data_IF_130148921990
#
_entry.id   IF_130148921990
#
_cell.length_a   1.000
_cell.length_b   1.000
_cell.length_c   1.000
_cell.angle_alpha   90.00
_cell.angle_beta   90.00
_cell.angle_gamma   90.00
#
_symmetry.space_group_name_H-M   'P 1'
#
loop_
_entity.id
_entity.type
_entity.pdbx_description
1 polymer ?
#
# COMPACT_ATOMS: atom_id res chain seq x y z
N UNK A 1 21.60 -4.81 8.27
CA UNK A 1 20.58 -5.82 8.93
C UNK A 1 21.11 -7.53 8.65
N UNK A 2 20.86 -8.34 9.58
CA UNK A 2 21.66 -9.51 9.43
C UNK A 2 20.96 -10.97 8.68
N UNK A 3 21.47 -11.84 8.24
CA UNK A 3 20.42 -12.37 7.59
C UNK A 3 19.91 -13.38 8.77
N UNK A 4 18.23 -13.77 9.01
CA UNK A 4 17.83 -14.78 9.80
C UNK A 4 18.46 -16.02 10.11
N UNK A 5 18.79 -16.26 8.88
CA UNK A 5 19.59 -17.81 8.73
C UNK A 5 20.94 -18.01 9.70
N UNK A 6 21.57 -16.77 9.48
CA UNK A 6 22.73 -16.62 10.46
C UNK A 6 22.71 -16.51 11.95
N UNK A 7 21.46 -16.22 12.22
CA UNK A 7 21.11 -15.80 13.67
C UNK A 7 20.54 -17.14 14.00
N UNK A 8 20.04 -17.39 13.59
CA UNK A 8 20.01 -18.90 13.86
C UNK A 8 20.29 -20.22 14.22
N UNK A 9 21.44 -19.85 13.16
CA UNK A 9 23.09 -21.12 13.63
C UNK A 9 23.41 -20.48 14.68
N UNK A 10 24.30 -18.91 14.81
CA UNK A 10 24.27 -18.38 15.72
C UNK A 10 23.37 -18.46 17.73
N UNK A 11 22.73 -18.57 17.08
CA UNK A 11 21.39 -18.61 18.46
C UNK A 11 21.89 -20.37 18.65
N UNK A 12 21.65 -21.01 18.07
CA UNK A 12 21.85 -22.54 18.41
C UNK A 12 22.97 -22.92 18.80
N UNK A 13 24.09 -21.79 18.63
CA UNK A 13 25.79 -22.61 18.69
C UNK A 13 25.82 -21.98 20.34
N UNK A 14 25.72 -20.88 20.27
CA UNK A 14 25.67 -19.75 21.47
C UNK A 14 24.81 -20.16 22.78
N UNK A 15 23.44 -21.33 22.73
CA UNK A 15 22.68 -21.83 23.54
C UNK A 15 23.30 -23.42 23.80
N UNK A 16 23.89 -23.74 23.05
CA UNK A 16 24.85 -24.59 23.26
C UNK A 16 23.78 -26.28 23.14
N UNK A 17 22.35 -26.07 22.09
CA UNK A 17 21.95 -26.77 20.98
C UNK A 17 21.86 -27.12 20.08
N UNK A 18 21.59 -28.51 19.63
CA UNK A 18 21.45 -28.62 18.38
C UNK A 18 20.56 -27.86 17.18
N UNK A 19 20.94 -27.61 16.27
CA UNK A 19 20.08 -26.54 15.00
C UNK A 19 18.83 -27.08 14.89
N UNK A 20 18.51 -28.39 14.60
CA UNK A 20 17.36 -29.04 14.58
C UNK A 20 16.28 -28.58 15.68
N UNK A 21 16.77 -28.82 17.33
CA UNK A 21 16.22 -28.30 18.32
C UNK A 21 15.42 -27.06 18.68
N UNK A 22 17.22 -25.69 18.07
CA UNK A 22 16.50 -24.54 18.06
C UNK A 22 15.37 -24.45 16.95
N UNK A 23 15.31 -25.12 15.85
CA UNK A 23 14.37 -24.98 14.66
C UNK A 23 12.97 -25.12 15.15
N UNK A 24 12.97 -26.84 15.52
CA UNK A 24 11.14 -26.98 16.30
C UNK A 24 11.22 -25.87 17.48
N UNK A 25 11.67 -25.73 18.13
CA UNK A 25 11.80 -24.28 19.29
C UNK A 25 11.36 -23.20 18.74
N UNK A 26 11.47 -22.33 17.31
CA UNK A 26 11.18 -21.44 16.69
C UNK A 26 9.88 -22.06 15.80
N UNK A 27 9.53 -22.84 15.22
CA UNK A 27 8.31 -23.15 15.07
C UNK A 27 7.12 -23.33 16.22
N UNK A 28 7.51 -24.07 17.55
CA UNK A 28 6.63 -24.12 18.31
C UNK A 28 6.00 -22.21 19.19
N UNK A 29 7.42 -21.43 19.13
CA UNK A 29 7.78 -20.05 19.64
C UNK A 29 6.38 -19.13 18.69
N UNK A 30 6.84 -19.51 17.52
CA UNK A 30 6.54 -18.70 16.14
C UNK A 30 7.08 -16.98 16.00
N UNK A 31 8.21 -17.01 16.69
CA UNK A 31 8.87 -15.80 16.52
C UNK A 31 10.32 -16.03 17.13
N UNK A 32 10.95 -15.46 16.26
CA UNK A 32 12.66 -15.92 16.20
C UNK A 32 13.51 -15.05 17.12
N UNK A 33 12.60 -13.89 17.16
CA UNK A 33 13.07 -12.63 18.51
C UNK A 33 13.12 -13.38 19.44
N UNK A 34 12.45 -13.89 19.63
CA UNK A 34 11.61 -14.45 21.19
C UNK A 34 12.22 -15.93 21.65
N UNK A 35 12.42 -16.35 20.29
CA UNK A 35 12.87 -18.04 20.64
C UNK A 35 14.47 -18.03 21.01
N UNK A 36 15.30 -16.61 20.31
CA UNK A 36 16.93 -16.16 20.34
C UNK A 36 16.48 -15.78 22.34
N UNK A 37 15.73 -15.02 22.63
CA UNK A 37 15.45 -14.40 23.72
C UNK A 37 15.62 -15.29 24.40
N UNK A 38 14.45 -15.98 24.74
CA UNK A 38 14.36 -17.60 25.66
C UNK A 38 15.83 -18.67 25.97
N UNK A 39 16.05 -19.02 24.76
CA UNK A 39 17.32 -20.24 24.74
C UNK A 39 18.69 -19.34 25.14
N UNK A 40 19.43 -18.57 24.50
CA UNK A 40 20.44 -18.14 24.70
C UNK A 40 20.48 -17.77 26.32
N UNK A 41 21.70 -18.03 26.69
CA UNK A 41 21.85 -18.26 28.31
C UNK A 41 22.03 -16.58 28.44
N UNK A 42 21.69 -15.91 30.21
CA UNK A 42 22.19 -14.65 30.01
C UNK A 42 23.62 -14.43 31.21
N UNK A 43 24.76 -13.73 30.63
CA UNK A 43 25.67 -13.45 31.55
C UNK A 43 25.37 -12.16 32.69
N UNK A 44 25.72 -11.69 34.03
CA UNK A 44 25.54 -10.73 34.44
C UNK A 44 26.27 -9.92 34.21
N UNK A 45 25.71 -9.06 33.49
CA UNK A 45 26.48 -7.78 33.60
C UNK A 45 25.97 -6.53 34.02
N UNK A 46 27.01 -5.58 34.48
CA UNK A 46 26.69 -4.25 35.16
C UNK A 46 26.06 -3.32 34.57
N UNK A 47 26.50 -3.13 33.29
CA UNK A 47 26.49 -1.82 32.34
C UNK A 47 25.70 -2.58 30.93
N UNK A 48 24.25 -1.85 31.01
CA UNK A 48 23.58 -1.91 29.90
C UNK A 48 23.45 -0.38 29.08
N UNK A 49 24.27 -0.63 27.74
CA UNK A 49 24.20 0.38 26.65
C UNK A 49 22.71 0.81 26.52
N UNK A 50 22.84 2.26 26.21
CA UNK A 50 21.69 2.96 25.90
C UNK A 50 21.39 2.39 24.70
N UNK A 51 19.60 2.58 24.67
CA UNK A 51 19.10 2.47 22.90
C UNK A 51 19.77 2.84 22.03
N UNK A 52 20.18 4.44 22.06
CA UNK A 52 20.79 5.02 21.08
C UNK A 52 22.21 4.70 20.74
N UNK A 53 22.74 3.46 21.77
CA UNK A 53 24.13 3.45 21.36
C UNK A 53 23.90 2.34 20.76
N UNK A 54 22.70 1.31 21.01
CA UNK A 54 22.88 0.28 20.53
C UNK A 54 22.39 0.28 18.83
N UNK A 55 21.91 1.33 18.75
CA UNK A 55 21.07 1.87 17.29
C UNK A 55 22.25 2.11 16.53
N UNK A 56 23.54 3.01 16.69
CA UNK A 56 24.41 3.33 16.07
C UNK A 56 25.47 2.13 15.48
N UNK A 57 25.68 1.24 16.84
CA UNK A 57 26.31 0.17 16.76
C UNK A 57 25.26 -0.70 15.77
N UNK A 58 24.12 -0.74 15.91
CA UNK A 58 23.52 -1.61 15.00
C UNK A 58 23.64 -1.21 13.35
N UNK A 59 23.91 -0.17 13.19
CA UNK A 59 24.15 1.20 12.14
C UNK A 59 25.27 0.68 11.39
N UNK A 60 26.35 0.38 11.94
CA UNK A 60 27.67 -0.21 11.66
C UNK A 60 28.16 -1.11 10.89
N UNK A 61 27.09 -1.94 11.63
CA UNK A 61 27.00 -3.82 11.84
C UNK A 61 27.39 -3.98 10.01
N UNK A 62 26.76 -2.48 9.05
CA UNK A 62 26.58 -2.56 7.69
C UNK A 62 28.40 -2.84 7.01
N UNK A 63 29.11 -2.40 7.51
CA UNK A 63 30.33 -1.80 6.92
C UNK A 63 31.14 -2.98 7.80
N UNK A 64 31.27 -3.89 8.47
CA UNK A 64 31.64 -5.25 9.43
C UNK A 64 31.36 -6.46 8.13
N UNK A 65 32.50 -7.42 8.74
CA UNK A 65 32.38 -8.59 8.25
C UNK A 65 31.56 -9.75 9.12
N UNK A 66 31.73 -10.73 8.76
CA UNK A 66 30.65 -11.93 9.63
C UNK A 66 31.02 -12.23 11.30
N UNK A 67 32.54 -12.54 10.74
CA UNK A 67 32.82 -12.47 12.41
C UNK A 67 32.71 -11.33 13.18
N UNK A 68 33.22 -9.99 12.90
CA UNK A 68 32.63 -9.28 13.52
C UNK A 68 31.84 -8.76 14.20
N UNK A 69 30.59 -8.87 13.09
CA UNK A 69 29.05 -9.21 13.58
C UNK A 69 28.51 -10.07 14.16
N UNK A 70 29.19 -11.25 14.07
CA UNK A 70 28.99 -12.02 14.87
C UNK A 70 29.61 -12.13 16.39
N UNK A 71 30.58 -11.72 16.38
CA UNK A 71 31.33 -11.59 17.73
C UNK A 71 30.60 -10.28 18.41
N UNK A 72 30.10 -9.48 17.30
CA UNK A 72 29.06 -8.14 17.95
C UNK A 72 28.07 -8.91 18.49
N UNK A 73 27.22 -9.65 18.05
CA UNK A 73 25.61 -10.09 18.59
C UNK A 73 25.59 -11.04 19.24
N UNK A 74 27.09 -11.66 19.89
CA UNK A 74 27.24 -12.97 20.67
C UNK A 74 27.76 -11.69 22.17
N UNK A 75 28.26 -10.98 21.80
CA UNK A 75 28.80 -9.51 23.20
C UNK A 75 27.25 -8.95 23.67
N UNK A 76 26.59 -8.49 22.97
CA UNK A 76 25.20 -8.21 23.03
C UNK A 76 24.37 -9.38 24.00
N UNK A 77 24.18 -10.32 23.28
CA UNK A 77 23.24 -11.51 23.33
C UNK A 77 23.47 -11.60 25.58
N UNK A 78 24.93 -11.81 25.24
CA UNK A 78 25.05 -12.37 26.68
C UNK A 78 25.01 -11.46 27.75
N UNK A 79 25.15 -10.21 27.31
CA UNK A 79 24.98 -8.90 28.40
C UNK A 79 23.61 -8.89 28.50
N UNK A 80 22.49 -8.76 27.74
CA UNK A 80 20.96 -8.53 27.82
C UNK A 80 20.26 -9.38 28.10
N UNK A 81 18.84 -9.09 29.16
CA UNK A 81 18.05 -9.80 30.04
C UNK A 81 17.37 -9.99 28.82
N UNK A 82 16.17 -11.03 29.19
CA UNK A 82 15.41 -11.79 27.57
C UNK A 82 14.61 -10.65 27.12
N UNK A 83 14.49 -9.57 28.06
CA UNK A 83 13.18 -8.43 27.26
C UNK A 83 14.12 -7.52 26.40
N UNK A 84 15.32 -7.33 26.55
CA UNK A 84 16.53 -6.74 26.10
C UNK A 84 16.94 -7.29 24.83
N UNK A 85 17.40 -8.92 24.86
CA UNK A 85 17.84 -9.76 23.65
C UNK A 85 16.58 -9.33 22.69
N UNK A 86 14.90 -9.82 23.06
CA UNK A 86 13.76 -9.88 21.71
C UNK A 86 13.94 -8.67 21.29
N UNK A 87 13.91 -7.25 21.63
CA UNK A 87 13.91 -5.63 21.23
C UNK A 87 14.94 -5.51 20.50
N UNK A 88 16.31 -6.02 21.05
CA UNK A 88 17.94 -6.10 19.85
C UNK A 88 17.62 -6.73 18.89
N UNK A 89 17.21 -8.30 18.82
CA UNK A 89 17.08 -8.93 17.87
C UNK A 89 15.50 -8.22 16.69
N UNK A 90 14.67 -7.75 17.53
CA UNK A 90 13.57 -7.34 16.23
C UNK A 90 14.03 -6.06 15.61
N UNK A 91 14.93 -5.14 16.47
CA UNK A 91 15.84 -4.31 15.88
C UNK A 91 16.70 -4.76 14.50
N UNK A 92 17.69 -6.33 14.81
CA UNK A 92 18.68 -6.52 13.84
C UNK A 92 17.93 -6.96 12.67
N UNK A 93 16.49 -7.61 12.95
CA UNK A 93 15.97 -8.21 11.68
C UNK A 93 14.49 -7.24 11.00
N UNK A 94 15.02 -6.03 11.62
CA UNK A 94 13.79 -5.03 11.17
C UNK A 94 12.06 -5.81 10.95
N UNK A 95 12.17 -6.69 12.40
CA UNK A 95 10.21 -7.25 12.33
C UNK A 95 9.71 -7.15 13.64
N UNK A 96 9.77 -5.60 13.29
CA UNK A 96 8.72 -4.49 14.86
C UNK A 96 7.66 -5.20 14.44
N UNK A 97 6.38 -6.38 14.72
CA UNK A 97 5.31 -6.47 14.08
C UNK A 97 4.75 -5.97 15.77
N UNK A 98 4.25 -4.97 15.42
CA UNK A 98 3.83 -4.73 17.10
C UNK A 98 2.19 -4.23 17.03
N UNK A 99 1.57 -5.27 15.26
CA UNK A 99 0.15 -5.38 15.67
C UNK A 99 -0.54 -3.49 15.24
N UNK A 100 0.43 -2.68 14.73
CA UNK A 100 -0.27 -1.68 14.62
C UNK A 100 -0.20 -1.59 12.98
N UNK A 101 -1.69 -1.06 12.29
CA UNK A 101 -1.26 -1.12 11.28
C UNK A 101 -0.77 0.99 10.53
N UNK A 102 0.21 1.39 9.86
CA UNK A 102 -0.12 2.76 9.46
C UNK A 102 -1.23 3.74 9.71
N UNK A 103 -2.41 3.19 8.99
CA UNK A 103 -3.92 3.67 8.99
C UNK A 103 -4.09 3.64 10.63
N UNK A 104 -4.02 2.93 11.69
CA UNK A 104 -4.45 2.88 12.91
C UNK A 104 -3.51 3.88 13.84
N UNK A 105 -2.36 3.72 13.48
CA UNK A 105 -1.53 5.01 14.02
C UNK A 105 -1.67 6.46 13.27
N UNK A 106 -2.13 6.67 12.35
CA UNK A 106 -2.77 7.87 11.75
C UNK A 106 -3.77 8.45 12.36
N UNK A 107 -4.62 7.31 12.51
CA UNK A 107 -6.08 7.43 12.89
C UNK A 107 -5.63 7.99 14.47
N UNK A 108 -4.71 7.29 15.30
CA UNK A 108 -4.53 7.83 16.85
C UNK A 108 -4.11 8.79 16.92
N UNK A 109 -3.04 9.09 15.78
CA UNK A 109 -2.34 10.63 15.84
C UNK A 109 -3.47 11.83 15.89
N UNK A 110 -4.35 11.44 14.61
CA UNK A 110 -5.33 12.59 14.18
C UNK A 110 -6.04 12.74 15.66
N UNK A 111 -6.55 12.24 16.34
CA UNK A 111 -7.35 12.05 17.29
C UNK A 111 -6.39 12.87 18.52
N UNK A 112 -5.41 12.35 18.95
CA UNK A 112 -4.48 13.40 19.57
C UNK A 112 -4.17 14.91 18.92
N UNK A 113 -3.75 14.87 17.75
CA UNK A 113 -3.31 16.24 17.59
C UNK A 113 -4.56 17.27 17.40
N UNK A 114 -5.88 16.69 16.92
CA UNK A 114 -7.15 17.07 16.22
C UNK A 114 -6.90 17.96 14.87
N UNK A 115 -6.23 17.32 14.05
CA UNK A 115 -6.23 16.95 12.20
C UNK A 115 -6.79 15.78 11.70
N UNK A 116 -7.07 16.30 10.48
CA UNK A 116 -7.73 15.02 9.64
C UNK A 116 -6.51 14.12 9.28
N UNK A 117 -7.40 12.87 9.58
CA UNK A 117 -6.44 11.66 9.11
C UNK A 117 -6.21 11.46 7.79
N UNK A 118 -6.61 12.30 6.39
CA UNK A 118 -6.08 12.74 5.42
C UNK A 118 -5.16 13.56 5.61
N UNK A 119 -4.89 14.37 5.92
CA UNK A 119 -3.98 15.92 5.62
C UNK A 119 -3.27 15.12 6.53
N UNK A 120 -3.30 14.04 7.80
CA UNK A 120 -1.89 13.39 8.52
C UNK A 120 -1.36 12.29 7.18
N UNK A 121 -2.19 11.82 6.73
CA UNK A 121 -1.81 10.52 6.11
C UNK A 121 -0.72 11.11 4.71
N UNK A 122 -0.95 12.37 4.47
CA UNK A 122 -0.22 13.05 3.38
C UNK A 122 1.11 13.54 4.10
N UNK A 123 0.87 14.34 5.04
CA UNK A 123 2.34 14.72 5.73
C UNK A 123 3.21 13.85 6.15
N UNK A 124 2.67 12.64 6.48
CA UNK A 124 3.57 11.17 7.06
C UNK A 124 4.31 10.62 5.52
N UNK A 125 3.53 11.01 4.54
CA UNK A 125 3.90 10.58 3.33
C UNK A 125 5.73 11.03 2.75
N UNK A 126 6.16 10.37 1.70
CA UNK A 126 7.39 10.86 1.27
C UNK A 126 8.67 10.35 2.37
N UNK A 127 9.77 10.98 1.62
CA UNK A 127 10.96 11.04 2.10
C UNK A 127 11.47 11.99 3.66
N UNK A 128 10.91 11.69 4.48
CA UNK A 128 11.33 12.14 5.88
C UNK A 128 12.29 11.72 7.06
N UNK A 129 13.27 12.32 7.70
CA UNK A 129 13.94 11.87 8.37
C UNK A 129 13.82 12.03 9.93
N UNK A 130 13.64 11.56 10.85
CA UNK A 130 13.84 12.03 12.10
C UNK A 130 15.29 12.82 12.48
N UNK A 131 15.81 12.84 11.84
CA UNK A 131 17.37 13.08 11.86
C UNK A 131 17.63 14.23 11.62
N UNK A 132 16.40 15.20 10.32
CA UNK A 132 16.39 15.96 10.22
C UNK A 132 14.90 16.62 10.02
N UNK A 133 14.09 16.21 10.72
CA UNK A 133 12.59 16.37 10.93
C UNK A 133 12.21 16.56 12.36
N UNK A 134 11.50 17.43 12.69
CA UNK A 134 11.31 17.15 14.33
C UNK A 134 9.21 16.97 14.00
N UNK A 135 8.92 16.46 14.83
CA UNK A 135 7.96 16.25 15.31
C UNK A 135 6.66 17.41 14.59
N UNK A 136 7.13 18.16 15.63
CA UNK A 136 6.05 19.82 15.02
C UNK A 136 6.00 20.00 13.74
N UNK A 137 7.34 19.55 12.89
CA UNK A 137 7.68 20.13 11.79
C UNK A 137 6.33 19.29 10.58
N UNK A 138 6.71 18.31 11.20
CA UNK A 138 5.85 17.30 10.64
C UNK A 138 4.57 17.01 10.46
N UNK A 139 4.13 17.34 11.89
CA UNK A 139 2.79 16.56 12.01
C UNK A 139 1.84 18.03 12.92
N UNK A 140 2.58 18.62 13.35
CA UNK A 140 1.43 19.71 14.01
C UNK A 140 1.52 21.06 12.83
N UNK A 141 2.85 21.55 12.29
CA UNK A 141 2.59 23.29 12.14
C UNK A 141 2.04 23.00 10.52
N UNK A 142 0.67 23.47 10.24
CA UNK A 142 -0.12 23.89 9.03
C UNK A 142 0.75 23.67 7.63
N UNK A 143 1.13 22.77 6.73
CA UNK A 143 1.51 22.46 5.50
C UNK A 143 0.49 23.52 4.46
N UNK A 144 0.98 24.37 3.87
CA UNK A 144 0.35 24.86 2.42
C UNK A 144 -0.18 23.84 1.61
N UNK A 145 0.56 22.54 1.38
CA UNK A 145 0.25 21.41 0.40
C UNK A 145 -0.73 20.31 1.24
N UNK A 146 -1.50 20.75 2.48
CA UNK A 146 -2.23 19.50 2.84
C UNK A 146 -3.58 19.16 2.45
N UNK A 147 -3.98 20.40 1.42
CA UNK A 147 -4.97 19.78 0.64
C UNK A 147 -5.23 19.19 -0.50
N UNK A 148 -3.80 19.39 -1.47
CA UNK A 148 -3.48 18.99 -2.58
C UNK A 148 -3.57 17.37 -2.79
N UNK A 149 -3.65 16.43 -1.72
CA UNK A 149 -3.76 15.13 -1.77
C UNK A 149 -5.27 14.67 -1.49
N UNK A 150 -5.88 16.04 -1.20
CA UNK A 150 -7.17 15.54 -0.64
C UNK A 150 -8.39 14.65 -1.38
N UNK A 151 -8.60 13.59 -1.40
CA UNK A 151 -9.76 13.09 -1.98
C UNK A 151 -10.76 13.47 -1.73
N UNK A 152 -12.14 12.66 -3.05
CA UNK A 152 -13.18 13.33 -3.02
C UNK A 152 -13.69 11.80 -2.07
N UNK A 153 -14.82 11.99 -1.37
CA UNK A 153 -15.90 10.53 -0.80
C UNK A 153 -15.81 9.50 -1.77
N UNK A 154 -15.90 8.75 -1.55
CA UNK A 154 -15.81 7.53 -2.33
C UNK A 154 -17.77 7.41 -2.24
N UNK A 155 -18.17 7.67 -3.59
CA UNK A 155 -19.64 7.19 -3.55
C UNK A 155 -20.01 5.65 -3.71
N UNK A 156 -20.41 5.18 -3.19
CA UNK A 156 -20.89 3.75 -3.17
C UNK A 156 -21.79 2.98 -4.25
N UNK A 157 -21.74 2.22 -4.87
CA UNK A 157 -23.45 1.62 -6.17
C UNK A 157 -24.07 1.03 -4.80
N UNK A 158 -25.07 0.50 -5.27
CA UNK A 158 -26.17 -0.27 -4.44
C UNK A 158 -26.79 -0.99 -5.80
N UNK A 159 -26.84 -2.31 -5.12
CA UNK A 159 -27.47 -3.56 -5.62
C UNK A 159 -28.78 -3.12 -6.75
N UNK A 160 -29.20 -3.25 -7.67
CA UNK A 160 -30.29 -3.50 -8.36
C UNK A 160 -31.46 -4.72 -8.12
N UNK A 161 -32.48 -4.56 -7.32
CA UNK A 161 -33.35 -5.31 -7.43
C UNK A 161 -34.34 -5.86 -8.57
N UNK A 162 -34.79 -6.83 -8.76
CA UNK A 162 -35.48 -7.54 -9.61
C UNK A 162 -37.15 -6.40 -10.09
N UNK A 163 -37.72 -5.41 -8.43
CA UNK A 163 -39.00 -5.09 -8.39
C UNK A 163 -38.47 -3.24 -9.39
N UNK A 164 -37.16 -2.96 -9.56
CA UNK A 164 -36.60 -1.74 -10.41
C UNK A 164 -36.83 -2.20 -11.72
N UNK A 165 -36.05 -3.87 -12.19
CA UNK A 165 -36.11 -3.99 -13.37
C UNK A 165 -37.26 -3.81 -14.06
N UNK A 166 -38.06 -4.57 -13.31
CA UNK A 166 -39.39 -4.40 -13.73
C UNK A 166 -39.98 -3.19 -14.01
N UNK A 167 -39.60 -1.83 -13.61
CA UNK A 167 -40.19 -0.21 -13.41
C UNK A 167 -39.32 0.39 -14.36
N UNK A 168 -38.41 -0.03 -14.56
CA UNK A 168 -37.23 0.80 -15.39
C UNK A 168 -37.04 0.33 -16.73
N UNK A 169 -37.19 1.28 -17.86
CA UNK A 169 -36.61 1.24 -19.38
C UNK A 169 -34.87 1.10 -19.40
N UNK A 170 -34.69 -0.42 -19.56
CA UNK A 170 -33.06 -0.55 -19.99
C UNK A 170 -32.17 0.64 -20.67
N UNK A 171 -33.05 1.35 -21.59
CA UNK A 171 -32.29 2.50 -22.54
C UNK A 171 -32.04 3.64 -21.50
N UNK A 172 -32.25 3.87 -19.85
CA UNK A 172 -32.50 4.67 -19.60
C UNK A 172 -30.88 4.53 -19.01
N UNK A 173 -30.35 3.87 -19.27
CA UNK A 173 -29.35 3.24 -17.98
C UNK A 173 -27.78 2.84 -18.99
N UNK A 174 -26.77 3.37 -18.94
CA UNK A 174 -25.56 3.12 -19.38
C UNK A 174 -25.13 1.88 -18.16
N UNK A 175 -24.16 1.15 -19.12
CA UNK A 175 -23.47 -0.54 -17.80
C UNK A 175 -22.26 -0.68 -18.25
N UNK A 176 -21.36 -0.66 -17.21
CA UNK A 176 -20.00 -1.15 -17.27
C UNK A 176 -19.67 -2.14 -16.71
N UNK A 177 -18.20 -3.20 -17.07
CA UNK A 177 -18.07 -4.15 -16.04
C UNK A 177 -17.84 -3.56 -14.79
N UNK A 178 -18.17 -4.38 -13.64
CA UNK A 178 -17.33 -4.06 -12.04
C UNK A 178 -16.41 -4.91 -12.20
N UNK A 179 -15.24 -4.19 -12.16
CA UNK A 179 -14.15 -5.07 -12.52
C UNK A 179 -13.21 -5.52 -10.99
N UNK A 180 -12.80 -6.52 -10.87
CA UNK A 180 -12.07 -7.20 -9.86
C UNK A 180 -11.05 -6.33 -9.51
N UNK A 181 -10.68 -5.50 -8.89
CA UNK A 181 -9.69 -5.26 -8.14
C UNK A 181 -9.41 -4.45 -7.23
N UNK A 182 -8.40 -3.06 -6.96
CA UNK A 182 -8.89 -2.01 -6.26
C UNK A 182 -9.23 -0.79 -6.35
N UNK A 183 -10.50 -0.44 -5.89
CA UNK A 183 -10.88 1.09 -6.38
C UNK A 183 -9.97 2.39 -5.64
N UNK A 184 -9.78 2.96 -6.58
CA UNK A 184 -8.65 4.18 -6.14
C UNK A 184 -8.86 5.16 -6.62
N UNK A 185 -8.79 6.54 -5.93
CA UNK A 185 -9.14 8.07 -6.81
C UNK A 185 -7.75 8.17 -6.90
N UNK A 186 -6.64 9.04 -8.02
CA UNK A 186 -5.50 9.39 -8.98
C UNK A 186 -6.14 10.95 -8.91
N UNK A 187 -5.43 11.41 -8.24
CA UNK A 187 -5.53 12.80 -8.23
C UNK A 187 -3.76 13.41 -8.54
N UNK A 188 -4.22 14.26 -9.58
CA UNK A 188 -2.74 15.18 -10.13
C UNK A 188 -3.30 16.70 -9.73
N UNK A 189 -2.30 17.09 -9.13
CA UNK A 189 -2.23 18.48 -8.28
C UNK A 189 -0.72 18.65 -8.51
N UNK A 190 -0.40 19.91 -8.74
CA UNK A 190 0.92 20.52 -8.83
C UNK A 190 1.93 20.04 -9.07
N UNK A 191 1.68 19.08 -10.02
CA UNK A 191 2.97 18.71 -11.11
C UNK A 191 3.46 16.85 -10.04
N UNK A 192 2.01 16.80 -9.16
CA UNK A 192 2.47 15.56 -7.97
C UNK A 192 0.83 14.72 -8.69
N UNK A 193 1.62 13.29 -8.13
CA UNK A 193 0.15 12.08 -8.04
C UNK A 193 0.16 11.71 -6.82
N UNK A 194 -1.10 11.30 -6.30
CA UNK A 194 -1.54 10.93 -5.40
C UNK A 194 -2.24 9.76 -5.62
N UNK A 195 -2.41 8.71 -4.95
CA UNK A 195 -2.99 7.32 -5.12
C UNK A 195 -4.14 7.06 -4.10
N UNK A 196 -5.09 6.89 -3.77
CA UNK A 196 -6.21 7.18 -2.61
C UNK A 196 -6.79 5.98 -2.79
N UNK A 197 -6.84 4.79 -2.35
CA UNK A 197 -7.69 3.38 -1.95
C UNK A 197 -9.20 3.98 -1.20
N UNK A 198 -9.85 2.80 -1.11
CA UNK A 198 -11.38 3.35 -0.98
C UNK A 198 -10.97 3.40 0.51
N UNK A 199 -10.21 2.42 1.48
CA UNK A 199 -9.96 2.54 2.47
C UNK A 199 -9.57 3.56 2.94
N UNK A 200 -9.57 4.96 2.02
CA UNK A 200 -8.51 5.69 2.92
C UNK A 200 -7.09 6.17 3.20
N UNK A 201 -6.56 4.94 2.65
CA UNK A 201 -5.02 4.82 2.66
C UNK A 201 -4.67 5.71 1.58
N UNK A 202 -3.63 6.47 1.57
CA UNK A 202 -2.45 6.97 0.72
C UNK A 202 -1.44 6.06 0.64
N UNK A 203 -1.64 5.45 -1.09
CA UNK A 203 -0.72 4.53 -1.68
C UNK A 203 0.07 4.38 -2.64
N UNK A 204 0.63 5.93 -2.97
CA UNK A 204 1.00 6.28 -4.01
C UNK A 204 2.13 5.31 -4.36
N UNK A 205 3.48 5.55 -3.10
CA UNK A 205 4.79 4.49 -2.66
C UNK A 205 4.34 3.28 -3.55
N UNK A 206 3.33 2.58 -3.48
CA UNK A 206 2.67 1.14 -3.73
C UNK A 206 2.64 1.20 -5.56
N UNK A 207 2.53 1.89 -6.25
CA UNK A 207 2.31 2.07 -7.76
C UNK A 207 2.83 3.29 -7.96
N UNK A 208 4.54 3.42 -8.37
CA UNK A 208 5.34 3.92 -8.68
C UNK A 208 5.49 4.30 -10.22
N UNK A 209 4.95 3.55 -10.76
CA UNK A 209 4.59 3.58 -12.37
C UNK A 209 3.19 4.67 -12.70
N UNK A 210 2.97 4.90 -11.99
CA UNK A 210 1.55 6.00 -12.28
C UNK A 210 2.29 6.94 -12.23
N UNK A 211 3.45 7.70 -11.96
CA UNK A 211 4.22 8.75 -11.67
C UNK A 211 4.42 9.16 -13.05
N UNK A 212 4.34 8.30 -14.25
CA UNK A 212 3.85 8.58 -15.67
C UNK A 212 3.38 9.72 -16.15
N UNK A 213 1.96 9.25 -15.00
CA UNK A 213 0.78 10.09 -15.81
C UNK A 213 0.88 11.40 -15.25
N UNK A 214 1.88 11.84 -14.77
CA UNK A 214 1.95 13.66 -14.45
C UNK A 214 2.77 14.36 -15.67
N UNK A 215 1.88 15.40 -15.97
CA UNK A 215 2.15 15.72 -17.24
C UNK A 215 1.71 15.10 -18.39
N UNK A 216 1.04 14.00 -18.20
CA UNK A 216 0.18 13.55 -19.27
C UNK A 216 -1.08 13.91 -19.08
N UNK A 217 -1.43 13.66 -17.77
CA UNK A 217 -2.97 14.12 -17.44
C UNK A 217 -2.81 15.81 -16.70
N UNK A 218 -3.75 16.76 -17.33
CA UNK A 218 -3.81 17.78 -16.79
C UNK A 218 -4.24 18.20 -14.78
N UNK A 219 -3.32 19.27 -14.85
CA UNK A 219 -2.94 19.66 -13.02
C UNK A 219 -4.40 19.94 -12.94
N UNK A 220 -4.84 19.42 -11.76
CA UNK A 220 -6.24 19.86 -11.13
C UNK A 220 -7.30 18.39 -11.35
N UNK A 221 -6.47 17.71 -12.02
CA UNK A 221 -7.66 16.18 -12.11
C UNK A 221 -7.42 15.51 -11.13
N UNK A 222 -8.76 15.24 -11.07
CA UNK A 222 -8.65 13.57 -10.01
C UNK A 222 -9.82 12.86 -10.88
N UNK A 223 -9.44 11.34 -11.03
CA UNK A 223 -10.30 10.24 -11.51
C UNK A 223 -10.19 9.15 -10.55
N UNK A 224 -11.67 9.02 -10.54
CA UNK A 224 -12.13 7.28 -10.04
C UNK A 224 -11.83 6.45 -10.60
N UNK A 225 -10.98 5.29 -10.77
CA UNK A 225 -10.72 3.85 -11.30
C UNK A 225 -10.47 2.79 -10.58
N UNK A 226 -10.33 1.41 -11.00
CA UNK A 226 -10.04 0.52 -10.49
C UNK A 226 -8.65 0.00 -10.69
N UNK A 227 -8.09 -0.41 -9.67
CA UNK A 227 -6.28 -0.75 -9.85
C UNK A 227 -6.47 -2.19 -10.21
N UNK A 228 -5.54 -3.07 -11.71
CA UNK A 228 -5.86 -4.29 -11.96
C UNK A 228 -4.23 -4.63 -12.42
N UNK A 229 -4.37 -5.48 -12.13
CA UNK A 229 -2.70 -6.52 -12.64
C UNK A 229 -3.23 -6.04 -14.23
N UNK A 230 -2.08 -5.65 -14.95
CA UNK A 230 -2.35 -5.94 -16.14
C UNK A 230 -0.97 -6.34 -17.62
N UNK A 231 -1.02 -7.99 -17.70
CA UNK A 231 -0.40 -8.29 -18.32
C UNK A 231 -0.63 -8.59 -19.53
N UNK A 232 0.13 -8.87 -21.10
CA UNK A 232 -0.04 -9.26 -22.11
C UNK A 232 -1.53 -9.21 -22.83
N UNK A 233 -2.12 -7.77 -22.26
CA UNK A 233 -3.05 -7.39 -22.77
C UNK A 233 -4.20 -7.74 -22.16
N UNK A 234 -4.28 -8.45 -20.91
CA UNK A 234 -4.99 -9.45 -19.97
C UNK A 234 -4.73 -8.46 -18.89
N UNK A 235 -6.79 -8.46 -18.47
CA UNK A 235 -6.32 -8.44 -16.66
C UNK A 235 -6.80 -9.18 -16.26
N UNK A 236 -5.64 -9.44 -15.17
CA UNK A 236 -4.83 -10.16 -14.04
C UNK A 236 -5.65 -10.38 -12.73
N UNK A 237 -5.32 -11.13 -12.03
CA UNK A 237 -6.50 -11.62 -10.64
C UNK A 237 -6.27 -10.74 -9.47
N UNK A 238 -7.04 -10.25 -8.68
CA UNK A 238 -6.99 -9.40 -7.43
C UNK A 238 -5.85 -10.20 -6.33
N UNK A 239 -6.05 -11.32 -5.98
CA UNK A 239 -4.44 -12.26 -5.47
C UNK A 239 -3.65 -11.65 -5.94
N UNK A 240 -3.04 -11.41 -7.59
CA UNK A 240 -1.97 -10.93 -7.91
C UNK A 240 -1.54 -9.21 -7.35
N UNK A 241 -2.33 -8.23 -7.78
CA UNK A 241 -2.13 -7.29 -6.52
C UNK A 241 -2.22 -7.19 -5.50
N UNK A 242 -3.17 -8.08 -4.37
CA UNK A 242 -2.43 -8.18 -2.84
C UNK A 242 -1.13 -8.64 -2.63
N UNK A 243 -0.67 -9.27 -3.34
CA UNK A 243 1.44 -9.49 -3.29
C UNK A 243 1.59 -8.13 -3.47
N UNK A 244 1.56 -7.12 -4.37
CA UNK A 244 1.95 -5.99 -4.44
C UNK A 244 1.58 -5.36 -3.56
N UNK A 245 0.57 -5.32 -2.60
CA UNK A 245 -0.20 -4.19 -1.76
C UNK A 245 0.89 -4.75 -0.36
N UNK A 246 0.85 -5.42 -0.21
CA UNK A 246 1.51 -6.42 1.21
C UNK A 246 2.48 -5.79 1.56
N UNK A 247 3.49 -5.11 0.14
CA UNK A 247 4.85 -4.95 0.57
C UNK A 247 5.35 -4.02 1.11
N UNK A 248 6.43 -3.38 1.80
CA UNK A 248 6.62 -2.43 2.56
C UNK A 248 7.52 -1.82 1.41
N UNK A 249 7.88 -1.83 0.47
CA UNK A 249 8.35 -1.36 -0.91
C UNK A 249 8.56 -2.32 -2.15
N UNK A 250 8.18 -1.68 -2.96
CA UNK A 250 7.82 -1.98 -4.38
C UNK A 250 9.73 -1.87 -4.97
N UNK A 251 10.09 -3.22 -5.44
CA UNK A 251 10.89 -3.39 -6.00
C UNK A 251 10.86 -3.38 -7.53
N UNK A 252 11.80 -2.92 -8.61
CA UNK A 252 11.46 -2.92 -10.22
C UNK A 252 11.30 -4.05 -10.01
N UNK A 253 11.82 -4.92 -9.87
CA UNK A 253 11.63 -6.69 -10.58
C UNK A 253 10.22 -7.03 -10.14
N UNK A 254 9.22 -6.37 -8.87
CA UNK A 254 7.60 -6.79 -8.42
C UNK A 254 7.02 -6.29 -9.96
N UNK A 255 7.42 -4.68 -9.54
CA UNK A 255 6.83 -3.94 -11.18
C UNK A 255 6.45 -4.53 -12.35
N UNK A 256 7.55 -5.53 -12.49
CA UNK A 256 7.57 -6.16 -13.89
C UNK A 256 7.04 -7.35 -13.80
N UNK A 257 6.71 -7.99 -12.85
CA UNK A 257 6.21 -9.41 -12.55
C UNK A 257 4.72 -9.12 -12.16
N UNK A 258 4.20 -8.06 -12.09
CA UNK A 258 2.86 -7.88 -11.78
C UNK A 258 2.49 -6.18 -12.29
N UNK A 259 3.06 -6.05 -13.25
CA UNK A 259 2.36 -4.51 -13.84
C UNK A 259 0.95 -4.75 -13.59
N UNK A 260 0.79 -2.96 -13.25
CA UNK A 260 -0.74 -2.62 -13.12
C UNK A 260 -0.86 -1.52 -14.02
N UNK A 261 -2.11 -1.42 -14.15
CA UNK A 261 -3.10 -0.46 -15.05
C UNK A 261 -3.95 -0.32 -13.85
N UNK A 262 -4.65 1.56 -14.55
CA UNK A 262 -5.74 1.83 -13.68
C UNK A 262 -6.99 2.11 -14.79
N UNK A 263 -7.57 1.44 -14.36
CA UNK A 263 -9.21 1.32 -15.06
C UNK A 263 -9.95 2.43 -14.62
N UNK A 264 -10.03 3.36 -15.66
CA UNK A 264 -10.78 4.87 -15.18
C UNK A 264 -12.35 4.35 -15.41
N UNK A 265 -13.40 4.91 -14.98
CA UNK A 265 -14.69 4.86 -15.14
C UNK A 265 -15.47 5.81 -14.65
N UNK A 266 -14.43 7.20 -14.09
CA UNK A 266 -15.57 8.76 -13.69
C UNK A 266 -14.28 9.74 -13.28
N UNK A 267 -14.50 10.50 -13.64
CA UNK A 267 -14.40 12.02 -13.41
C UNK A 267 -14.59 12.68 -12.53
N UNK A 268 -14.12 13.13 -11.41
CA UNK A 268 -14.54 14.40 -10.48
C UNK A 268 -14.09 15.62 -10.32
N UNK A 269 -12.79 15.44 -10.40
CA UNK A 269 -12.04 17.30 -10.77
C UNK A 269 -11.32 17.37 -12.40
N UNK A 270 -11.74 18.04 -12.88
CA UNK A 270 -11.07 18.74 -14.19
C UNK A 270 -11.11 20.46 -14.28
N UNK A 271 -8.93 20.00 -14.48
CA UNK A 271 -8.58 21.67 -14.66
C UNK A 271 -8.58 22.35 -12.94
N UNK A 272 -8.70 21.86 -12.03
CA UNK A 272 -8.65 22.55 -10.40
C UNK A 272 -10.64 22.47 -10.50
N UNK A 273 -11.61 21.99 -11.23
CA UNK A 273 -13.08 22.53 -11.24
C UNK A 273 -13.64 21.02 -10.87
N UNK A 274 -14.50 21.45 -9.71
CA UNK A 274 -15.26 20.39 -9.72
C UNK A 274 -16.59 20.24 -10.39
N UNK A 275 -16.76 19.26 -10.88
CA UNK A 275 -17.42 18.52 -12.04
C UNK A 275 -18.32 17.28 -11.56
N UNK A 276 -18.62 16.93 -10.27
CA UNK A 276 -18.93 15.83 -9.93
C UNK A 276 -20.38 16.01 -10.36
N UNK A 277 -21.18 17.16 -10.28
CA UNK A 277 -22.39 17.77 -10.38
C UNK A 277 -23.08 17.69 -11.41
N UNK A 278 -22.21 17.15 -12.77
CA UNK A 278 -21.87 17.27 -14.20
C UNK A 278 -23.29 15.98 -14.34
N UNK A 279 -24.10 15.39 -15.58
CA UNK A 279 -24.41 14.96 -16.22
C UNK A 279 -23.80 13.85 -16.50
N UNK A 280 -23.43 12.52 -16.19
CA UNK A 280 -22.82 11.60 -16.31
C UNK A 280 -22.74 11.35 -17.72
N UNK A 281 -23.24 11.53 -18.94
CA UNK A 281 -22.83 11.82 -20.48
C UNK A 281 -21.78 12.76 -20.43
N UNK A 282 -21.81 13.81 -19.92
CA UNK A 282 -20.47 14.30 -20.21
C UNK A 282 -19.32 14.26 -19.29
N UNK A 283 -19.26 13.95 -18.16
CA UNK A 283 -18.18 13.05 -17.62
C UNK A 283 -17.71 12.02 -17.99
N UNK A 284 -18.41 11.44 -19.05
CA UNK A 284 -17.54 10.29 -19.83
C UNK A 284 -17.07 10.81 -21.05
N UNK A 285 -17.55 11.87 -21.62
CA UNK A 285 -17.57 12.41 -22.86
C UNK A 285 -15.96 13.02 -22.42
N UNK A 286 -15.64 13.75 -21.21
CA UNK A 286 -14.53 14.61 -20.52
C UNK A 286 -13.21 12.90 -20.46
N UNK A 287 -13.83 12.28 -20.00
CA UNK A 287 -13.06 10.91 -19.49
C UNK A 287 -12.43 10.61 -20.97
N UNK A 288 -13.38 10.02 -21.86
CA UNK A 288 -13.40 9.32 -23.40
C UNK A 288 -12.19 10.54 -24.27
N UNK A 289 -12.19 11.78 -24.06
CA UNK A 289 -11.38 12.88 -24.76
C UNK A 289 -10.23 12.66 -24.11
N UNK A 290 -9.74 12.78 -22.39
CA UNK A 290 -8.83 12.67 -21.74
C UNK A 290 -7.94 11.18 -21.77
N UNK A 291 -8.56 9.92 -22.34
CA UNK A 291 -7.88 8.36 -22.37
C UNK A 291 -7.38 8.90 -24.27
N UNK A 292 -8.07 9.26 -25.03
CA UNK A 292 -7.80 9.36 -26.14
C UNK A 292 -6.23 9.69 -26.41
N UNK A 293 -6.07 11.05 -25.50
CA UNK A 293 -4.76 12.07 -25.61
C UNK A 293 -3.74 10.91 -24.72
N UNK A 294 -3.90 10.50 -23.98
CA UNK A 294 -3.29 9.81 -23.00
C UNK A 294 -2.48 8.45 -23.34
N UNK A 295 -3.65 7.91 -24.08
CA UNK A 295 -3.49 6.22 -24.84
C UNK A 295 -1.83 6.44 -25.71
N UNK A 296 -1.70 7.37 -26.41
CA UNK A 296 -0.69 7.29 -27.40
C UNK A 296 0.48 7.13 -26.73
N UNK A 297 0.66 7.29 -25.31
CA UNK A 297 2.25 7.49 -24.87
C UNK A 297 2.09 6.24 -24.29
N UNK A 298 1.81 5.27 -24.34
CA UNK A 298 1.42 4.25 -23.63
C UNK A 298 1.29 3.99 -22.03
N UNK A 299 0.71 4.80 -21.26
CA UNK A 299 0.20 5.07 -20.00
C UNK A 299 -0.23 4.43 -19.40
N UNK A 300 -0.31 3.50 -17.94
CA UNK A 300 -0.40 2.47 -17.55
C UNK A 300 -2.03 2.57 -17.15
N UNK A 301 -3.13 3.15 -18.36
CA UNK A 301 -4.17 3.35 -18.01
C UNK A 301 -5.36 2.38 -18.96
N UNK A 302 -6.22 2.25 -18.61
CA UNK A 302 -7.21 1.76 -19.74
C UNK A 302 -8.82 2.41 -19.63
N UNK A 303 -9.66 2.69 -20.31
CA UNK A 303 -10.83 3.35 -20.12
C UNK A 303 -12.13 1.87 -20.30
N UNK A 304 -12.77 2.49 -19.07
CA UNK A 304 -14.26 1.08 -18.86
C UNK A 304 -15.25 1.67 -19.61
N UNK A 305 -15.26 0.48 -20.59
CA UNK A 305 -16.33 0.89 -21.39
C UNK A 305 -17.70 0.42 -21.43
N UNK A 306 -18.53 1.93 -21.60
CA UNK A 306 -19.66 2.06 -21.30
C UNK A 306 -20.46 1.06 -22.42
N UNK A 307 -21.11 0.29 -22.04
CA UNK A 307 -22.51 -0.47 -22.67
C UNK A 307 -24.07 -0.16 -22.29
N UNK A 308 -24.62 0.13 -23.47
CA UNK A 308 -25.90 -0.01 -23.66
C UNK A 308 -26.57 -1.42 -24.45
N UNK A 309 -27.78 -1.45 -23.49
CA UNK A 309 -28.21 -2.91 -24.26
C UNK A 309 -29.88 -2.56 -24.65
N UNK A 310 -30.47 -3.25 -25.23
CA UNK A 310 -31.60 -3.41 -26.01
C UNK A 310 -32.88 -3.80 -24.83
N UNK A 311 -32.67 -4.66 -24.12
CA UNK A 311 -33.51 -5.05 -22.85
C UNK A 311 -32.80 -5.69 -21.40
N UNK A 312 -33.20 -5.77 -20.83
CA UNK A 312 -32.69 -6.49 -19.10
C UNK A 312 -32.27 -8.09 -19.36
N UNK A 313 -32.82 -9.05 -20.58
CA UNK A 313 -32.19 -10.15 -20.82
C UNK A 313 -30.83 -10.10 -21.48
N UNK A 314 -30.98 -9.00 -22.42
CA UNK A 314 -29.00 -9.02 -22.63
C UNK A 314 -28.19 -8.12 -21.83
N UNK A 315 -28.74 -7.79 -20.51
CA UNK A 315 -28.11 -7.64 -19.26
C UNK A 315 -27.64 -8.66 -18.81
N UNK A 316 -28.37 -9.28 -18.72
CA UNK A 316 -28.20 -10.80 -17.85
C UNK A 316 -27.37 -11.77 -18.61
N UNK A 317 -27.29 -11.52 -19.92
CA UNK A 317 -26.54 -12.25 -20.49
C UNK A 317 -25.13 -11.90 -20.68
N UNK A 318 -25.09 -10.50 -20.39
CA UNK A 318 -23.62 -9.85 -20.47
C UNK A 318 -23.00 -10.57 -19.06
N UNK A 319 -23.87 -9.96 -18.05
CA UNK A 319 -23.04 -10.63 -16.34
C UNK A 319 -23.03 -11.49 -16.52
N UNK A 320 -23.68 -12.16 -17.32
CA UNK A 320 -23.11 -14.12 -17.08
C UNK A 320 -21.59 -13.87 -17.95
N UNK A 321 -21.22 -13.74 -18.73
CA UNK A 321 -19.73 -13.40 -19.10
C UNK A 321 -18.81 -12.62 -18.60
N UNK A 322 -19.25 -11.96 -17.44
CA UNK A 322 -18.62 -11.00 -16.85
C UNK A 322 -16.92 -11.56 -16.27
N UNK A 323 -17.33 -13.09 -15.43
CA UNK A 323 -16.05 -14.16 -15.47
C UNK A 323 -15.15 -14.09 -16.59
N UNK A 324 -15.61 -14.25 -18.03
CA UNK A 324 -15.12 -14.13 -19.15
C UNK A 324 -13.69 -12.86 -19.14
N UNK A 325 -14.27 -12.03 -18.45
CA UNK A 325 -13.21 -10.26 -18.64
C UNK A 325 -12.69 -9.82 -17.33
N UNK A 326 -12.54 -11.14 -16.53
CA UNK A 326 -11.97 -10.94 -15.08
C UNK A 326 -12.99 -9.61 -14.44
N UNK A 327 -14.38 -9.75 -14.39
CA UNK A 327 -14.65 -8.75 -13.66
C UNK A 327 -15.92 -9.41 -12.59
N UNK A 328 -16.32 -8.86 -12.00
CA UNK A 328 -17.32 -9.39 -10.86
C UNK A 328 -18.97 -9.30 -11.46
N UNK A 329 -19.18 -8.66 -12.59
CA UNK A 329 -20.64 -8.67 -13.09
C UNK A 329 -20.63 -7.43 -13.65
N UNK A 330 -21.99 -6.61 -13.67
CA UNK A 330 -22.02 -5.27 -14.31
C UNK A 330 -22.13 -4.02 -13.30
N UNK A 331 -21.88 -3.12 -13.35
CA UNK A 331 -22.50 -1.51 -12.90
C UNK A 331 -22.62 -0.73 -13.35
#
# INVERSE_FOLDING_TARGET
PLNTTLMKVWASELAEVPEWLFEESYHIVGDLAETISLSVPQEIHLTTPSLSECIKEIINLKYKDEKEKKSYVFKRWKSFNNYEKFVFNKILTGGFRIGISQKLMTRALSKAVKIEENILAHRLMGQWSPMTTTFEELVINPNPEDQISQPYPFFLAYPIDQDFQDKELVQNWCFEHKWDGMRSQLIIRKGKYFLWSRGEELISDKFPELSSLVGLIPDGTVLDGELLPFKENKVGYFNDLQKRIGRKTVSKKLQDEIPIIIMLYDILEWEGKDIRNYHLIRLKEILESLYKKIIVYNAPVLLSQVMFFENWKKVKEERKRAEEKSSEGLM
#
